data_IF_928591033079
#
_entry.id   IF_928591033079
#
_cell.length_a   1.000
_cell.length_b   1.000
_cell.length_c   1.000
_cell.angle_alpha   90.00
_cell.angle_beta   90.00
_cell.angle_gamma   90.00
#
_symmetry.space_group_name_H-M   'P 1'
#
loop_
_entity.id
_entity.type
_entity.pdbx_description
1 polymer ?
#
# COMPACT_ATOMS: atom_id res chain seq x y z
N UNK A 1 -111.82 -9.72 -32.20
CA UNK A 1 -111.91 -10.00 -30.25
C UNK A 1 -109.85 -10.08 -31.14
N UNK A 2 -109.14 -9.08 -31.66
CA UNK A 2 -108.73 -8.00 -31.09
C UNK A 2 -107.32 -8.14 -29.69
N UNK A 3 -105.97 -8.48 -29.84
CA UNK A 3 -105.60 -6.80 -30.96
C UNK A 3 -103.76 -7.55 -30.86
N UNK A 4 -103.70 -7.67 -32.50
CA UNK A 4 -101.83 -7.91 -32.39
C UNK A 4 -101.50 -6.31 -32.21
N UNK A 5 -100.86 -5.74 -31.63
CA UNK A 5 -100.45 -4.24 -31.91
C UNK A 5 -99.13 -3.65 -31.29
N UNK A 6 -98.05 -3.74 -31.71
CA UNK A 6 -97.09 -2.84 -31.40
C UNK A 6 -95.84 -3.09 -30.79
N UNK A 7 -94.70 -3.97 -31.57
CA UNK A 7 -93.20 -3.18 -30.90
C UNK A 7 -92.87 -1.64 -30.78
N UNK A 8 -92.53 -1.13 -30.15
CA UNK A 8 -92.43 -0.11 -29.75
C UNK A 8 -91.09 0.63 -29.86
N UNK A 9 -90.32 1.07 -31.02
CA UNK A 9 -88.88 1.00 -31.10
C UNK A 9 -88.43 2.56 -30.37
N UNK A 10 -87.40 2.29 -29.29
CA UNK A 10 -86.40 3.75 -29.32
C UNK A 10 -87.33 4.70 -27.82
N UNK A 11 -86.60 4.72 -27.12
CA UNK A 11 -86.35 6.20 -26.03
C UNK A 11 -85.82 6.01 -25.11
N UNK A 12 -84.84 7.01 -24.93
CA UNK A 12 -83.32 7.09 -24.74
C UNK A 12 -83.54 7.03 -22.89
N UNK A 13 -82.85 6.70 -22.37
CA UNK A 13 -82.30 6.48 -20.85
C UNK A 13 -80.96 6.78 -20.64
N UNK A 14 -80.14 7.54 -20.85
CA UNK A 14 -79.13 7.90 -19.77
C UNK A 14 -79.68 8.23 -18.57
N UNK A 15 -79.19 8.14 -17.35
CA UNK A 15 -78.61 9.19 -16.17
C UNK A 15 -76.87 8.67 -16.01
N UNK A 16 -76.47 9.57 -16.41
CA UNK A 16 -75.49 10.21 -15.60
C UNK A 16 -75.03 9.48 -14.14
N UNK A 17 -73.86 9.41 -13.69
CA UNK A 17 -73.06 10.05 -12.43
C UNK A 17 -72.78 8.32 -11.75
N UNK A 18 -72.27 7.10 -11.74
CA UNK A 18 -71.73 6.84 -10.64
C UNK A 18 -70.16 6.78 -10.84
N UNK A 19 -69.53 7.56 -10.70
CA UNK A 19 -67.79 7.60 -10.74
C UNK A 19 -67.54 6.95 -9.02
N UNK A 20 -67.31 5.27 -9.62
CA UNK A 20 -66.51 4.93 -8.59
C UNK A 20 -64.88 4.16 -9.28
N UNK A 21 -63.95 4.23 -9.85
CA UNK A 21 -62.56 3.81 -9.69
C UNK A 21 -62.58 3.43 -8.57
N UNK A 22 -62.12 1.92 -9.14
CA UNK A 22 -61.21 1.00 -8.13
C UNK A 22 -60.21 1.15 -7.96
N UNK A 23 -58.94 1.44 -8.31
CA UNK A 23 -57.78 0.91 -7.57
C UNK A 23 -57.37 0.44 -8.58
N UNK A 24 -56.19 0.97 -9.19
CA UNK A 24 -54.63 0.69 -9.73
C UNK A 24 -54.13 -0.09 -8.79
N UNK A 25 -54.07 -1.39 -8.42
CA UNK A 25 -53.19 -2.15 -7.64
C UNK A 25 -51.33 -1.51 -7.78
N UNK A 26 -51.10 -0.49 -6.84
CA UNK A 26 -50.16 0.25 -6.76
C UNK A 26 -49.08 -0.78 -5.66
N UNK A 27 -48.50 -1.27 -6.47
CA UNK A 27 -47.62 -2.34 -6.42
C UNK A 27 -46.13 -1.19 -6.94
N UNK A 28 -45.88 -0.30 -6.21
CA UNK A 28 -44.97 0.28 -6.25
C UNK A 28 -44.20 0.41 -4.19
N UNK A 29 -44.01 -1.22 -4.18
CA UNK A 29 -43.24 -1.30 -2.99
C UNK A 29 -41.92 -2.36 -3.21
N UNK A 30 -41.37 -1.98 -3.28
CA UNK A 30 -39.91 -2.20 -3.34
C UNK A 30 -38.79 -2.22 -4.07
N UNK A 31 -38.98 -1.53 -5.28
CA UNK A 31 -37.89 -1.38 -6.12
C UNK A 31 -37.52 -0.34 -6.07
N UNK A 32 -35.89 0.07 -4.92
CA UNK A 32 -35.10 0.96 -5.28
C UNK A 32 -33.61 0.54 -4.80
N UNK A 33 -33.39 -0.67 -4.06
CA UNK A 33 -32.08 -0.95 -4.31
C UNK A 33 -31.45 -2.20 -4.71
N UNK A 34 -32.28 -3.53 -4.85
CA UNK A 34 -31.86 -4.58 -5.66
C UNK A 34 -31.35 -4.20 -7.52
N UNK A 35 -32.30 -3.54 -7.76
CA UNK A 35 -32.54 -3.59 -9.13
C UNK A 35 -31.07 -2.55 -9.75
N UNK A 36 -30.18 -1.54 -8.75
CA UNK A 36 -28.93 -0.75 -9.13
C UNK A 36 -27.61 -1.92 -8.97
N UNK A 37 -27.96 -3.15 -7.98
CA UNK A 37 -27.07 -4.19 -7.53
C UNK A 37 -27.06 -4.83 -9.00
N UNK A 38 -28.16 -5.24 -9.84
CA UNK A 38 -28.31 -6.03 -11.49
C UNK A 38 -27.20 -5.15 -12.75
N UNK A 39 -27.03 -4.22 -12.50
CA UNK A 39 -26.50 -3.24 -13.31
C UNK A 39 -24.41 -3.13 -13.01
N UNK A 40 -24.19 -3.76 -11.97
CA UNK A 40 -23.16 -3.29 -11.14
C UNK A 40 -22.09 -4.42 -12.13
N UNK A 41 -21.20 -3.44 -12.73
CA UNK A 41 -19.99 -4.45 -12.94
C UNK A 41 -19.47 -5.67 -12.23
N UNK A 42 -19.63 -6.63 -12.69
CA UNK A 42 -19.44 -8.27 -12.06
C UNK A 42 -17.97 -7.61 -11.55
N UNK A 43 -16.93 -6.76 -11.11
CA UNK A 43 -16.09 -6.76 -10.38
C UNK A 43 -16.62 -5.64 -9.22
N UNK A 44 -17.66 -4.78 -9.09
CA UNK A 44 -17.99 -4.14 -7.39
C UNK A 44 -18.53 -5.05 -6.56
N UNK A 45 -19.23 -6.36 -7.37
CA UNK A 45 -20.01 -7.70 -6.51
C UNK A 45 -18.36 -8.18 -6.31
N UNK A 46 -17.75 -8.42 -6.91
CA UNK A 46 -16.49 -9.66 -6.50
C UNK A 46 -15.90 -8.60 -4.96
N UNK A 47 -15.58 -7.23 -5.54
CA UNK A 47 -14.69 -6.55 -4.32
C UNK A 47 -15.67 -6.06 -3.15
N UNK A 48 -16.73 -6.28 -2.60
CA UNK A 48 -17.69 -6.20 -2.52
C UNK A 48 -17.86 -7.53 -0.83
N UNK A 49 -17.45 -8.89 -1.74
CA UNK A 49 -17.77 -9.94 -1.27
C UNK A 49 -16.28 -10.01 -0.97
N UNK A 50 -14.78 -9.91 -1.30
CA UNK A 50 -13.89 -9.88 -1.20
C UNK A 50 -13.27 -8.60 0.37
N UNK A 51 -13.69 -7.95 0.28
CA UNK A 51 -14.09 -6.65 1.49
C UNK A 51 -14.77 -7.22 2.55
N UNK A 52 -15.30 -8.66 2.46
CA UNK A 52 -16.17 -9.17 3.55
C UNK A 52 -15.63 -9.97 4.75
N UNK A 53 -14.26 -10.64 3.49
CA UNK A 53 -13.38 -11.86 4.50
C UNK A 53 -12.10 -10.54 4.73
N UNK A 54 -12.18 -11.12 6.76
CA UNK A 54 -10.96 -10.09 6.79
C UNK A 54 -9.93 -10.37 6.51
N UNK A 55 -9.60 -12.14 6.10
CA UNK A 55 -8.20 -12.87 6.04
C UNK A 55 -7.51 -12.48 4.69
N UNK A 56 -8.56 -12.43 3.67
CA UNK A 56 -8.12 -11.93 2.08
C UNK A 56 -7.62 -10.61 2.07
N UNK A 57 -8.71 -9.37 3.06
CA UNK A 57 -7.90 -8.08 3.16
C UNK A 57 -6.85 -8.36 3.51
N UNK A 58 -6.30 -8.62 4.74
CA UNK A 58 -4.68 -8.77 5.48
C UNK A 58 -4.20 -9.46 4.83
N UNK A 59 -4.04 -10.55 3.49
CA UNK A 59 -3.37 -11.22 2.41
C UNK A 59 -3.28 -10.03 1.06
N UNK A 60 -4.20 -9.14 1.32
CA UNK A 60 -3.81 -8.09 -0.20
C UNK A 60 -2.95 -7.09 0.49
N UNK A 61 -3.32 -6.31 1.97
CA UNK A 61 -2.21 -5.67 2.11
C UNK A 61 -1.29 -6.36 2.35
N UNK A 62 -0.72 -7.54 2.83
CA UNK A 62 0.77 -7.93 2.85
C UNK A 62 1.41 -8.16 1.59
N UNK A 63 0.56 -8.56 0.35
CA UNK A 63 1.03 -7.76 -0.59
C UNK A 63 1.48 -6.74 -1.58
N UNK A 64 0.31 -6.05 -0.98
CA UNK A 64 0.78 -4.61 -1.70
C UNK A 64 1.76 -4.41 -1.17
N UNK A 65 2.30 -4.34 0.47
CA UNK A 65 3.28 -3.79 0.96
C UNK A 65 4.86 -4.77 0.57
N UNK A 66 4.64 -5.61 -0.20
CA UNK A 66 5.98 -6.06 -0.48
C UNK A 66 6.04 -5.85 -1.77
N UNK A 67 5.21 -5.73 -2.99
CA UNK A 67 4.91 -4.96 -4.04
C UNK A 67 5.72 -3.39 -3.74
N UNK A 68 5.25 -2.69 -3.21
CA UNK A 68 5.89 -1.30 -3.06
C UNK A 68 7.21 -1.55 -2.11
N UNK A 69 7.63 -2.67 -1.26
CA UNK A 69 8.88 -2.66 -1.09
C UNK A 69 10.03 -3.01 -1.92
N UNK A 70 9.65 -3.74 -3.25
CA UNK A 70 10.21 -4.27 -4.19
C UNK A 70 10.13 -3.07 -5.26
N UNK A 71 9.07 -1.92 -5.52
CA UNK A 71 9.38 -1.11 -6.14
C UNK A 71 10.13 0.11 -6.06
N UNK A 72 10.26 0.13 -4.59
CA UNK A 72 10.82 0.88 -4.10
C UNK A 72 12.19 0.84 -3.15
N UNK A 73 12.66 -0.58 -3.64
CA UNK A 73 14.41 -1.31 -3.32
C UNK A 73 15.46 -0.58 -3.05
N UNK A 74 15.36 0.31 -4.30
CA UNK A 74 16.42 1.01 -4.53
C UNK A 74 16.56 2.48 -3.60
N UNK A 75 15.67 2.97 -2.85
CA UNK A 75 15.10 3.80 -1.97
C UNK A 75 15.67 3.49 -0.41
N UNK A 76 15.04 2.15 -0.30
CA UNK A 76 15.11 1.32 0.94
C UNK A 76 16.73 0.76 1.10
N UNK A 77 17.36 0.27 0.02
CA UNK A 77 18.30 -0.55 -0.22
C UNK A 77 19.63 0.83 0.61
N UNK A 78 20.33 0.46 1.84
CA UNK A 78 21.69 1.48 1.99
C UNK A 78 22.33 1.63 0.49
N UNK A 79 22.75 -0.03 0.46
CA UNK A 79 23.68 0.04 -0.54
C UNK A 79 23.55 0.09 -1.76
N UNK A 80 24.34 0.16 -2.89
CA UNK A 80 23.80 -0.42 -4.71
C UNK A 80 24.99 -1.75 -4.46
N UNK A 81 23.58 -2.46 -5.17
CA UNK A 81 24.89 -4.08 -5.14
C UNK A 81 25.96 -4.01 -6.49
N UNK A 82 26.26 -2.80 -6.82
CA UNK A 82 27.59 -2.24 -7.74
C UNK A 82 28.12 -1.61 -6.45
N UNK A 83 28.33 -1.08 -6.03
CA UNK A 83 29.04 -1.21 -4.75
C UNK A 83 30.19 -1.89 -4.07
N UNK A 84 31.45 -1.19 -4.55
CA UNK A 84 32.41 -2.80 -4.34
C UNK A 84 33.37 -2.13 -2.87
N UNK A 85 33.43 -2.50 -1.83
CA UNK A 85 33.91 -2.12 -0.83
C UNK A 85 35.78 -2.77 -0.29
N UNK A 86 36.29 -2.42 -1.38
CA UNK A 86 37.56 -3.87 -1.56
C UNK A 86 38.19 -4.02 0.20
N UNK A 87 38.38 -2.85 1.10
CA UNK A 87 39.12 -2.73 2.27
C UNK A 87 38.12 -3.58 2.91
N UNK A 88 37.03 -3.64 3.07
CA UNK A 88 35.93 -4.08 4.11
C UNK A 88 35.51 -5.50 3.82
N UNK A 89 36.38 -6.31 2.51
CA UNK A 89 36.29 -7.39 2.08
C UNK A 89 35.71 -8.59 2.88
N UNK A 90 36.78 -8.36 4.39
CA UNK A 90 36.54 -9.43 5.38
C UNK A 90 36.48 -8.61 6.62
N UNK A 91 35.78 -7.88 6.59
CA UNK A 91 35.48 -6.87 7.81
C UNK A 91 34.60 -7.49 8.27
N UNK A 92 34.44 -7.92 9.88
CA UNK A 92 33.05 -8.36 10.55
C UNK A 92 31.70 -7.87 10.55
N UNK A 93 30.66 -8.21 10.86
CA UNK A 93 29.27 -7.56 10.97
C UNK A 93 29.63 -6.64 12.03
N UNK A 94 29.63 -5.16 11.17
CA UNK A 94 29.54 -3.90 12.69
C UNK A 94 27.84 -3.83 13.45
N UNK A 95 28.20 -3.72 14.79
CA UNK A 95 27.67 -3.92 15.81
C UNK A 95 26.79 -2.51 16.25
N UNK A 96 25.26 -2.63 16.02
CA UNK A 96 24.33 -1.35 16.10
C UNK A 96 24.61 -1.41 17.95
N UNK A 97 25.24 -0.09 18.63
CA UNK A 97 25.24 0.20 19.29
C UNK A 97 24.43 1.78 20.00
N UNK A 98 23.39 1.78 21.43
CA UNK A 98 22.39 2.68 21.70
C UNK A 98 23.25 2.96 22.67
N UNK A 99 24.53 2.81 24.08
CA UNK A 99 24.97 3.05 24.67
C UNK A 99 26.44 3.25 24.37
N UNK A 100 27.13 4.42 24.19
CA UNK A 100 27.93 4.82 24.08
C UNK A 100 29.26 4.32 25.28
N UNK A 101 30.24 3.97 24.96
CA UNK A 101 31.59 3.47 25.68
C UNK A 101 31.72 4.50 27.11
N UNK A 102 31.19 5.54 27.35
CA UNK A 102 30.99 6.58 28.46
C UNK A 102 30.10 6.54 28.91
N UNK A 103 28.86 5.85 28.74
CA UNK A 103 27.44 5.17 29.57
C UNK A 103 26.53 6.14 28.75
N UNK A 104 26.26 7.08 28.14
CA UNK A 104 25.74 7.58 27.74
C UNK A 104 24.77 7.26 25.75
N UNK A 105 23.45 7.56 26.69
CA UNK A 105 22.09 7.12 25.84
C UNK A 105 22.47 7.63 24.41
N UNK A 106 22.45 7.32 23.13
CA UNK A 106 22.07 7.69 21.90
C UNK A 106 21.41 7.08 21.05
N UNK A 107 21.41 8.07 20.16
CA UNK A 107 20.53 7.01 18.88
C UNK A 107 21.32 6.10 18.34
N UNK A 108 20.65 4.96 17.72
CA UNK A 108 21.33 3.72 17.23
C UNK A 108 22.25 4.07 16.37
N UNK A 109 23.79 3.99 16.90
CA UNK A 109 25.20 4.35 16.02
C UNK A 109 25.65 3.12 16.06
N UNK A 110 26.95 3.16 15.13
CA UNK A 110 27.98 1.98 14.76
C UNK A 110 29.13 2.97 14.89
N UNK A 111 30.70 2.32 15.52
CA UNK A 111 31.42 2.46 15.60
C UNK A 111 32.58 2.32 14.22
N UNK A 112 33.19 3.32 13.85
CA UNK A 112 34.67 2.68 13.44
C UNK A 112 35.34 1.81 13.42
N UNK A 113 36.06 1.51 12.58
CA UNK A 113 36.62 0.10 12.65
C UNK A 113 37.46 0.52 11.77
N UNK A 114 38.68 0.28 12.63
CA UNK A 114 40.32 0.49 11.84
C UNK A 114 40.86 -0.66 11.51
N UNK A 115 41.58 -0.59 10.56
CA UNK A 115 42.49 -2.06 10.00
C UNK A 115 43.86 -1.95 10.35
N UNK A 116 44.34 -2.70 10.96
CA UNK A 116 45.73 -2.57 11.39
C UNK A 116 46.42 -3.71 10.76
N UNK A 117 47.62 -3.91 9.76
CA UNK A 117 48.17 -4.51 9.45
C UNK A 117 49.42 -5.32 10.38
N UNK A 118 49.11 -6.30 10.60
CA UNK A 118 50.85 -6.81 11.26
C UNK A 118 51.64 -6.75 10.23
N UNK A 119 53.08 -6.17 10.72
CA UNK A 119 54.17 -5.86 9.66
C UNK A 119 55.09 -7.97 9.52
N UNK A 120 54.90 -8.31 10.55
CA UNK A 120 55.13 -9.36 10.87
C UNK A 120 54.68 -10.90 10.11
N UNK A 121 53.38 -10.60 10.30
CA UNK A 121 52.56 -11.76 9.77
C UNK A 121 51.42 -11.26 8.45
N UNK A 122 51.59 -10.15 8.27
CA UNK A 122 50.69 -9.37 7.21
C UNK A 122 49.43 -9.70 7.19
N UNK A 123 49.04 -10.47 8.40
CA UNK A 123 47.33 -10.56 8.90
C UNK A 123 47.11 -8.87 9.29
N UNK A 124 45.62 -8.77 8.58
CA UNK A 124 44.61 -7.51 8.71
C UNK A 124 44.02 -8.13 10.02
N UNK A 125 43.75 -7.20 10.69
CA UNK A 125 43.27 -7.22 12.28
C UNK A 125 42.15 -5.81 11.46
N UNK A 126 41.00 -5.90 12.60
CA UNK A 126 39.85 -4.97 12.56
C UNK A 126 39.78 -4.84 14.58
N UNK A 127 40.12 -3.54 14.36
CA UNK A 127 39.78 -2.96 15.68
C UNK A 127 38.75 -1.83 15.77
N UNK A 128 37.58 -1.56 16.47
CA UNK A 128 36.68 -0.90 16.62
C UNK A 128 37.02 0.16 17.68
N UNK A 129 37.28 1.40 16.68
CA UNK A 129 37.76 3.12 17.12
C UNK A 129 36.30 3.53 17.92
N UNK A 130 36.23 3.54 18.86
CA UNK A 130 35.61 4.11 20.02
C UNK A 130 35.51 5.57 19.71
N UNK A 131 36.64 6.32 19.09
CA UNK A 131 36.37 7.64 18.99
C UNK A 131 35.54 8.13 17.30
N UNK A 132 35.21 7.50 16.81
CA UNK A 132 34.43 7.52 15.50
C UNK A 132 33.42 7.19 16.03
N UNK A 133 32.24 7.67 16.04
CA UNK A 133 30.69 7.33 15.99
C UNK A 133 30.48 7.84 14.97
N UNK A 134 29.69 6.55 14.32
CA UNK A 134 28.22 7.15 12.87
C UNK A 134 27.29 6.77 13.28
N UNK A 135 26.32 7.84 13.61
CA UNK A 135 24.85 7.84 13.45
C UNK A 135 24.08 7.28 12.83
N UNK A 136 22.86 6.04 12.72
CA UNK A 136 22.09 5.90 11.81
C UNK A 136 21.13 7.04 11.73
N UNK A 137 21.19 7.57 10.48
CA UNK A 137 20.33 8.75 10.44
C UNK A 137 19.14 8.16 9.23
N UNK A 138 17.77 8.73 9.31
CA UNK A 138 16.78 8.83 7.95
C UNK A 138 16.97 9.46 6.83
N UNK A 139 16.66 9.32 5.59
CA UNK A 139 16.95 10.25 4.53
C UNK A 139 18.35 10.73 4.45
N UNK A 140 19.65 9.95 4.00
CA UNK A 140 20.66 10.21 3.96
C UNK A 140 21.21 10.28 2.85
N UNK A 141 21.90 11.55 2.40
CA UNK A 141 22.61 11.60 1.31
C UNK A 141 23.64 10.77 0.55
N UNK A 142 23.31 10.16 -0.25
CA UNK A 142 24.49 9.18 -0.98
C UNK A 142 24.58 9.34 -2.46
N UNK A 143 25.86 8.84 -2.95
CA UNK A 143 25.89 9.13 -4.16
C UNK A 143 24.61 9.15 -5.17
N UNK A 144 24.65 10.20 -6.33
CA UNK A 144 23.58 9.82 -7.36
C UNK A 144 23.23 8.50 -8.18
N UNK A 145 21.77 7.87 -7.07
CA UNK A 145 21.30 6.86 -7.93
C UNK A 145 20.11 6.83 -8.86
N UNK A 146 19.79 6.21 -9.59
CA UNK A 146 18.60 6.12 -11.02
C UNK A 146 17.61 5.04 -9.93
N UNK A 147 16.47 5.59 -9.69
CA UNK A 147 14.82 5.29 -9.39
C UNK A 147 14.19 4.74 -10.46
N UNK A 148 14.41 3.72 -10.88
CA UNK A 148 13.75 2.82 -11.86
C UNK A 148 14.42 3.08 -13.71
N UNK A 149 16.02 3.88 -13.41
CA UNK A 149 16.39 4.17 -14.49
C UNK A 149 16.17 5.66 -15.01
N UNK A 150 15.42 6.24 -14.74
CA UNK A 150 14.83 7.63 -14.92
C UNK A 150 14.39 8.63 -13.84
N UNK A 151 14.77 8.48 -12.37
CA UNK A 151 14.56 9.49 -11.49
C UNK A 151 16.09 9.81 -10.88
N UNK A 152 16.97 10.38 -10.76
CA UNK A 152 17.98 10.78 -10.42
C UNK A 152 17.87 11.16 -8.79
N UNK A 153 18.02 10.30 -7.73
CA UNK A 153 18.02 10.46 -6.34
C UNK A 153 19.22 10.28 -5.24
N UNK A 154 19.46 10.89 -4.83
CA UNK A 154 20.60 11.55 -4.18
C UNK A 154 20.40 11.01 -2.97
N UNK A 155 19.23 10.81 -1.97
CA UNK A 155 18.83 10.31 -0.81
C UNK A 155 18.42 9.17 -0.73
N UNK A 156 18.86 8.22 0.47
CA UNK A 156 18.10 6.85 0.74
C UNK A 156 17.76 7.15 2.09
N UNK A 157 16.70 5.93 2.35
CA UNK A 157 15.68 5.99 3.31
C UNK A 157 16.84 5.97 4.63
N UNK A 158 17.44 4.87 4.74
CA UNK A 158 18.25 5.02 5.95
C UNK A 158 20.09 4.54 6.02
N UNK A 159 20.23 4.90 6.59
CA UNK A 159 22.02 5.07 6.28
C UNK A 159 22.89 5.63 7.38
N UNK A 160 24.13 5.56 6.99
CA UNK A 160 25.41 6.30 7.85
C UNK A 160 25.60 7.81 7.37
N UNK A 161 25.77 8.23 8.49
CA UNK A 161 25.67 10.19 8.04
C UNK A 161 27.51 10.21 7.19
N UNK A 162 27.99 9.35 6.47
CA UNK A 162 29.49 9.45 6.36
C UNK A 162 29.58 9.19 4.47
N UNK A 163 30.67 9.26 4.05
CA UNK A 163 30.65 9.30 3.07
C UNK A 163 31.20 7.70 2.76
N UNK A 164 30.65 7.12 1.35
CA UNK A 164 30.21 6.19 0.74
C UNK A 164 32.08 4.94 1.13
N UNK A 165 32.85 5.62 1.00
CA UNK A 165 34.38 5.13 1.41
C UNK A 165 34.48 4.86 2.85
N UNK A 166 34.15 5.48 3.85
CA UNK A 166 34.05 5.17 5.23
C UNK A 166 32.55 4.18 5.80
N UNK A 167 31.87 4.01 5.00
CA UNK A 167 30.98 2.88 5.22
C UNK A 167 31.11 1.70 5.47
N UNK A 168 32.01 1.32 6.01
CA UNK A 168 32.79 0.20 6.31
C UNK A 168 31.65 -0.95 7.97
#
# INVERSE_FOLDING_TARGET
MTAFKEARPGENLEPALEAETPAEPAIIGSATEDEKIYVASAWRLMWWRFRKHRVALLSAVVILLLYMTAAFCEVIAPYNPDDRFRQYRHHPPSRIHIIDAQGNVRRPFVYGSVQERDPATLRMFYHEDTEAIYPIRFFVATTPYKLWGRFELERKLFGLDVPQEQQG
#
